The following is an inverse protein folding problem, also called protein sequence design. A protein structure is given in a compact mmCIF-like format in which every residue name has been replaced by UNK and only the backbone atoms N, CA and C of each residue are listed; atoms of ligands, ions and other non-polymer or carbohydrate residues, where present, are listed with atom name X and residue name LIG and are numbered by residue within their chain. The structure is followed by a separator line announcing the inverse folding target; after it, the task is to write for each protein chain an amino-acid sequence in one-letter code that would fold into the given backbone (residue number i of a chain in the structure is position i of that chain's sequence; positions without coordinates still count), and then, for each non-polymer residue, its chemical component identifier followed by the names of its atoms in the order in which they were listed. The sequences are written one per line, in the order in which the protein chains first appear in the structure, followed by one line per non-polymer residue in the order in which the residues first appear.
data_IF_114296364788
#
_entry.id   IF_114296364788
#
_cell.length_a   1.000
_cell.length_b   1.000
_cell.length_c   1.000
_cell.angle_alpha   90.00
_cell.angle_beta   90.00
_cell.angle_gamma   90.00
#
_symmetry.space_group_name_H-M   'P 1'
#
loop_
_entity.id
_entity.type
_entity.pdbx_description
1 polymer ?
#
# COMPACT_ATOMS: atom_id res chain seq x y z
N UNK A 1 -5.23 -10.28 -10.27
CA UNK A 1 -3.89 -9.56 -10.10
C UNK A 1 -4.03 -7.99 -9.76
N UNK A 2 -2.87 -7.79 -8.93
CA UNK A 2 -3.08 -6.34 -8.90
C UNK A 2 -2.38 -5.46 -9.86
N UNK A 3 -2.83 -4.69 -10.32
CA UNK A 3 -1.55 -3.75 -11.25
C UNK A 3 -0.92 -2.70 -10.32
N UNK A 4 0.27 -2.75 -10.72
CA UNK A 4 1.15 -1.44 -9.86
C UNK A 4 1.83 -0.98 -10.21
N UNK A 5 2.09 0.29 -10.57
CA UNK A 5 3.01 1.51 -11.14
C UNK A 5 4.35 1.27 -10.39
N UNK A 6 5.23 1.88 -10.88
CA UNK A 6 6.49 2.00 -10.38
C UNK A 6 6.43 3.05 -9.46
N UNK A 7 5.77 4.07 -9.57
CA UNK A 7 5.48 5.06 -8.14
C UNK A 7 4.81 4.69 -6.83
N UNK A 8 3.69 3.13 -6.98
CA UNK A 8 3.19 2.58 -5.92
C UNK A 8 4.45 1.77 -5.84
N UNK A 9 5.04 1.06 -6.36
CA UNK A 9 5.94 0.01 -5.64
C UNK A 9 7.21 0.92 -5.24
N UNK A 10 7.37 2.41 -5.32
CA UNK A 10 8.21 3.10 -4.40
C UNK A 10 8.01 3.42 -3.01
N UNK A 11 6.48 3.49 -3.32
CA UNK A 11 6.09 4.42 -1.97
C UNK A 11 6.20 3.07 -1.12
N UNK A 12 5.69 1.93 -1.66
CA UNK A 12 5.02 0.59 -1.09
C UNK A 12 6.50 0.27 0.25
N UNK A 13 7.83 0.19 -1.21
CA UNK A 13 8.85 0.15 -0.53
C UNK A 13 9.60 1.10 0.62
N UNK A 14 9.08 2.00 0.62
CA UNK A 14 9.36 3.31 1.59
C UNK A 14 8.98 3.16 3.17
N UNK A 15 7.27 2.40 2.62
CA UNK A 15 6.65 2.32 3.66
C UNK A 15 7.10 0.80 4.38
N UNK A 16 6.98 -0.25 3.71
CA UNK A 16 7.60 -1.32 4.01
C UNK A 16 9.16 -0.67 4.76
N UNK A 17 9.61 -0.03 4.77
CA UNK A 17 11.10 0.04 5.21
C UNK A 17 10.57 1.12 6.70
N UNK A 18 10.59 1.82 6.80
CA UNK A 18 10.03 2.67 7.54
C UNK A 18 9.20 1.34 8.82
N UNK A 19 8.42 0.57 8.31
CA UNK A 19 7.59 0.00 9.65
C UNK A 19 9.39 -1.38 10.21
N UNK A 20 9.34 -2.07 9.23
CA UNK A 20 10.78 -2.92 9.67
C UNK A 20 11.86 -2.13 10.16
N UNK A 21 11.97 -0.87 9.75
CA UNK A 21 13.34 -0.01 10.71
C UNK A 21 12.58 -0.14 12.53
N UNK A 22 11.52 0.15 12.40
CA UNK A 22 10.91 0.63 13.85
C UNK A 22 10.74 -0.51 14.41
N UNK A 23 10.81 -1.87 14.06
CA UNK A 23 10.14 -2.91 14.79
C UNK A 23 11.68 -3.27 15.27
N UNK A 24 12.82 -2.64 14.92
CA UNK A 24 14.36 -3.22 15.71
C UNK A 24 14.06 -4.44 15.50
N UNK A 25 13.96 -5.74 14.47
CA UNK A 25 14.49 -7.15 14.35
C UNK A 25 15.85 -7.19 14.38
N UNK A 26 16.26 -8.45 15.26
CA UNK A 26 17.83 -8.20 14.97
C UNK A 26 17.93 -9.80 13.85
N UNK A 27 17.03 -10.50 13.77
CA UNK A 27 17.26 -11.80 13.24
C UNK A 27 17.00 -11.51 11.42
N UNK A 28 17.95 -11.62 10.75
CA UNK A 28 17.87 -11.18 9.25
C UNK A 28 17.17 -11.98 8.50
N UNK A 29 16.36 -13.39 8.78
CA UNK A 29 15.11 -13.89 8.15
C UNK A 29 13.97 -13.01 8.61
N UNK A 30 13.60 -12.84 10.03
CA UNK A 30 12.53 -12.53 9.95
C UNK A 30 12.49 -11.09 9.56
N UNK A 31 13.26 -10.50 9.51
CA UNK A 31 13.59 -8.83 9.14
C UNK A 31 13.28 -8.85 7.81
N UNK A 32 13.65 -10.13 7.20
CA UNK A 32 13.26 -10.04 5.24
C UNK A 32 11.46 -10.59 5.39
N UNK A 33 11.49 -11.69 5.72
CA UNK A 33 9.70 -11.78 6.20
C UNK A 33 9.22 -10.38 6.26
N UNK A 34 9.61 -9.86 7.46
CA UNK A 34 8.54 -8.58 7.75
C UNK A 34 8.43 -7.53 6.61
N UNK A 35 9.83 -7.20 6.40
CA UNK A 35 9.99 -6.22 5.53
C UNK A 35 8.58 -6.89 4.16
N UNK A 36 8.45 -8.17 3.52
CA UNK A 36 8.20 -8.59 2.59
C UNK A 36 6.23 -8.71 2.22
N UNK A 37 5.99 -8.77 4.18
CA UNK A 37 4.90 -9.07 4.38
C UNK A 37 4.31 -7.25 5.05
N UNK A 38 5.45 -6.45 5.10
CA UNK A 38 4.74 -5.00 5.12
C UNK A 38 4.78 -4.20 3.75
N UNK A 39 5.45 -5.04 2.71
CA UNK A 39 5.52 -4.55 1.29
C UNK A 39 3.94 -4.75 0.46
N UNK A 40 3.77 -5.96 0.99
CA UNK A 40 2.57 -6.69 0.13
C UNK A 40 1.16 -5.64 1.07
N UNK A 41 1.36 -5.72 2.03
CA UNK A 41 0.66 -4.70 2.89
C UNK A 41 0.41 -3.49 2.12
N UNK A 42 1.53 -2.83 1.78
CA UNK A 42 1.26 -1.24 1.52
C UNK A 42 1.01 -1.41 -0.04
N UNK A 43 1.26 -2.38 -0.37
CA UNK A 43 0.92 -2.84 -2.22
C UNK A 43 -0.46 -2.58 -2.25
N UNK A 44 -1.26 -3.46 -1.28
CA UNK A 44 -2.70 -3.59 -1.26
C UNK A 44 -3.43 -2.63 -0.98
N UNK A 45 -3.21 -1.54 0.14
CA UNK A 45 -3.24 -0.85 0.80
C UNK A 45 -3.30 0.53 -0.50
N UNK A 46 -2.33 1.03 -0.96
CA UNK A 46 -2.07 1.85 -1.93
C UNK A 46 -3.33 1.86 -3.19
N UNK A 47 -2.92 0.54 -3.70
CA UNK A 47 -4.33 0.14 -4.50
C UNK A 47 -5.07 0.65 -4.13
N UNK A 48 -5.87 -0.09 -2.85
CA UNK A 48 -7.25 0.15 -2.29
C UNK A 48 -7.63 1.76 -2.38
N UNK A 49 -6.68 2.50 -1.70
CA UNK A 49 -7.10 3.80 -1.77
C UNK A 49 -7.39 4.55 -2.93
N UNK A 50 -6.14 4.16 -3.88
CA UNK A 50 -6.45 4.81 -5.39
C UNK A 50 -7.71 4.47 -5.85
N UNK A 51 -8.03 2.99 -5.90
CA UNK A 51 -9.75 2.62 -6.63
C UNK A 51 -10.39 2.83 -6.00
N UNK A 52 -10.38 3.10 -4.34
CA UNK A 52 -11.63 3.53 -3.53
C UNK A 52 -11.97 5.37 -4.17
N UNK A 53 -10.75 5.74 -4.05
CA UNK A 53 -11.00 7.46 -4.28
C UNK A 53 -11.44 7.55 -5.77
N UNK A 54 -11.26 6.87 -6.76
CA UNK A 54 -11.94 6.98 -8.12
C UNK A 54 -13.35 6.37 -7.87
N UNK A 55 -13.75 5.67 -7.05
CA UNK A 55 -15.03 4.95 -6.82
C UNK A 55 -15.58 6.20 -6.19
N UNK A 56 -15.45 6.56 -4.80
CA UNK A 56 -16.11 7.78 -4.27
C UNK A 56 -16.35 8.38 -5.77
N UNK A 57 -15.42 9.11 -6.21
CA UNK A 57 -15.43 10.02 -7.27
C UNK A 57 -16.65 9.95 -7.83
N UNK A 58 -17.10 8.52 -8.37
CA UNK A 58 -18.07 8.42 -9.13
C UNK A 58 -19.57 8.30 -8.38
N UNK A 59 -19.51 8.03 -7.08
CA UNK A 59 -20.38 7.78 -5.92
C UNK A 59 -21.38 9.44 -5.56
N UNK A 60 -20.13 10.53 -5.36
CA UNK A 60 -20.55 11.87 -5.51
C UNK A 60 -21.36 12.09 -6.56
N UNK A 61 -20.12 11.68 -8.04
CA UNK A 61 -21.24 12.58 -8.88
C UNK A 61 -22.22 12.22 -9.64
N UNK A 62 -22.60 10.38 -8.72
CA UNK A 62 -24.14 9.95 -9.04
C UNK A 62 -24.96 10.88 -8.03
N UNK A 63 -24.77 11.25 -6.83
CA UNK A 63 -25.71 11.72 -5.88
C UNK A 63 -25.84 13.28 -6.04
N UNK A 64 -25.02 14.02 -6.46
CA UNK A 64 -24.93 15.75 -6.65
C UNK A 64 -26.33 15.45 -8.12
N UNK A 65 -26.38 14.15 -8.72
CA UNK A 65 -27.73 14.81 -9.59
C UNK A 65 -29.27 14.42 -8.85
N UNK A 66 -29.17 13.93 -8.00
CA UNK A 66 -30.34 13.82 -7.10
C UNK A 66 -30.31 14.78 -6.13
#
# INVERSE_FOLDING_TARGET
MIETTPEMKELAKAAATAYVTGLKINNMEDSIDSFLDAYDCAIKKIWLREHKNAAMKDLISNNDKN
#
